data_IF_709716347477
#
_entry.id   IF_709716347477
#
_cell.length_a   1.000
_cell.length_b   1.000
_cell.length_c   1.000
_cell.angle_alpha   90.00
_cell.angle_beta   90.00
_cell.angle_gamma   90.00
#
_symmetry.space_group_name_H-M   'P 1'
#
loop_
_entity.id
_entity.type
_entity.pdbx_description
1 polymer ?
#
# COMPACT_ATOMS: atom_id res chain seq x y z
N UNK A 1 2.97 -8.90 -10.86
CA UNK A 1 3.94 -8.98 -9.41
C UNK A 1 4.51 -10.32 -9.23
N UNK A 2 6.21 -10.43 -9.85
CA UNK A 2 6.50 -11.65 -9.31
C UNK A 2 6.64 -12.55 -8.09
N UNK A 3 7.12 -13.65 -7.71
CA UNK A 3 7.46 -13.99 -6.75
C UNK A 3 7.95 -13.63 -5.42
N UNK A 4 8.97 -13.50 -6.18
CA UNK A 4 10.38 -12.98 -5.82
C UNK A 4 9.98 -11.67 -4.73
N UNK A 5 9.64 -10.29 -5.29
CA UNK A 5 9.00 -9.24 -4.84
C UNK A 5 7.72 -9.52 -3.89
N UNK A 6 7.12 -10.35 -4.11
CA UNK A 6 6.00 -10.64 -3.00
C UNK A 6 6.48 -11.04 -1.95
N UNK A 7 7.71 -11.64 -1.76
CA UNK A 7 8.57 -12.34 -0.30
C UNK A 7 9.05 -11.25 0.20
N UNK A 8 9.95 -10.54 -0.76
CA UNK A 8 10.95 -9.66 -0.04
C UNK A 8 10.08 -8.52 0.52
N UNK A 9 8.68 -8.24 0.13
CA UNK A 9 7.53 -7.22 0.92
C UNK A 9 7.07 -7.69 1.87
N UNK A 10 6.80 -9.16 2.03
CA UNK A 10 6.29 -9.77 3.42
C UNK A 10 7.72 -9.55 4.15
N UNK A 11 8.77 -10.29 4.21
CA UNK A 11 10.29 -10.08 4.66
C UNK A 11 10.08 -8.69 5.60
N UNK A 12 10.04 -8.09 4.39
CA UNK A 12 10.68 -6.48 5.12
C UNK A 12 9.09 -5.99 6.39
N UNK A 13 8.03 -5.99 5.85
CA UNK A 13 6.41 -5.74 6.69
C UNK A 13 6.87 -6.87 7.93
N UNK A 14 7.53 -8.06 7.87
CA UNK A 14 7.46 -8.84 9.07
C UNK A 14 8.84 -8.29 10.37
N UNK A 15 9.75 -7.81 9.51
CA UNK A 15 10.78 -6.85 10.27
C UNK A 15 10.57 -5.51 10.49
N UNK A 16 9.42 -4.32 10.48
CA UNK A 16 9.24 -3.37 10.77
C UNK A 16 8.43 -4.09 11.88
N UNK A 17 7.27 -4.82 11.46
CA UNK A 17 5.90 -4.92 12.64
C UNK A 17 6.97 -5.23 13.77
N UNK A 18 8.20 -6.27 13.51
CA UNK A 18 8.89 -7.03 15.23
C UNK A 18 9.65 -5.52 15.82
N UNK A 19 10.22 -4.39 14.81
CA UNK A 19 10.51 -3.05 15.44
C UNK A 19 9.51 -2.54 15.84
N UNK A 20 8.32 -2.16 15.37
CA UNK A 20 7.53 -1.44 16.11
C UNK A 20 6.87 -1.77 17.30
N UNK A 21 6.42 -3.44 17.48
CA UNK A 21 6.34 -3.67 18.89
C UNK A 21 7.20 -3.76 20.05
N UNK A 22 8.34 -3.82 19.43
CA UNK A 22 9.50 -3.41 20.37
C UNK A 22 9.74 -2.08 21.20
N UNK A 23 9.48 -0.98 19.82
CA UNK A 23 9.13 0.58 20.27
C UNK A 23 7.74 0.61 20.43
N UNK A 24 6.84 0.49 20.39
CA UNK A 24 5.79 0.47 21.15
C UNK A 24 6.16 0.02 22.73
N UNK A 25 6.65 -1.18 22.81
CA UNK A 25 6.65 -1.54 24.50
C UNK A 25 7.71 -0.64 24.93
N UNK A 26 8.68 -0.36 24.55
CA UNK A 26 9.59 1.38 25.19
C UNK A 26 8.82 2.58 25.20
N UNK A 27 7.50 2.51 24.67
CA UNK A 27 7.15 3.97 24.26
C UNK A 27 7.41 4.73 23.94
N UNK A 28 8.46 4.65 22.72
CA UNK A 28 9.14 5.41 21.98
C UNK A 28 8.49 6.35 21.15
N UNK A 29 7.25 6.97 20.95
CA UNK A 29 6.29 7.74 20.00
C UNK A 29 6.85 8.42 18.62
N UNK A 30 8.11 8.54 18.56
CA UNK A 30 9.23 9.21 17.14
C UNK A 30 9.05 7.87 16.98
N UNK A 31 9.92 6.99 17.01
CA UNK A 31 9.96 5.37 16.52
C UNK A 31 8.48 4.48 15.94
N UNK A 32 7.54 4.67 16.63
CA UNK A 32 6.50 3.92 16.22
C UNK A 32 5.64 4.84 15.33
N UNK A 33 6.21 6.36 15.52
CA UNK A 33 5.04 7.23 14.47
C UNK A 33 6.01 6.45 13.00
N UNK A 34 7.28 6.70 12.85
CA UNK A 34 8.61 6.52 11.35
C UNK A 34 7.93 4.78 10.88
N UNK A 35 7.64 4.11 11.35
CA UNK A 35 7.91 2.94 11.56
C UNK A 35 6.32 2.63 11.01
N UNK A 36 5.50 3.00 11.77
CA UNK A 36 4.39 3.38 11.10
C UNK A 36 3.80 4.01 10.22
N UNK A 37 4.48 4.31 9.55
CA UNK A 37 4.50 5.21 7.83
C UNK A 37 5.53 4.25 7.06
N UNK A 38 6.49 3.85 7.31
CA UNK A 38 7.14 2.48 6.57
C UNK A 38 6.59 1.39 6.59
N UNK A 39 5.48 1.29 7.34
CA UNK A 39 4.89 -0.23 7.09
C UNK A 39 3.68 0.26 6.28
N UNK A 40 2.62 0.98 6.34
CA UNK A 40 1.80 1.77 5.84
C UNK A 40 2.69 1.79 4.13
N UNK A 41 3.45 3.15 3.76
CA UNK A 41 4.10 2.45 2.45
C UNK A 41 4.54 1.23 1.40
N UNK A 42 4.49 0.44 2.62
CA UNK A 42 5.01 -0.87 2.02
C UNK A 42 3.83 -1.48 1.87
N UNK A 43 3.11 -1.18 2.53
CA UNK A 43 1.46 -2.09 2.20
C UNK A 43 1.05 -1.59 0.96
N UNK A 44 0.80 -0.48 0.46
CA UNK A 44 0.94 0.91 -0.99
C UNK A 44 1.47 -0.21 -1.66
N UNK A 45 2.46 -0.98 -1.86
CA UNK A 45 3.05 -1.71 -3.05
C UNK A 45 3.16 -3.12 -3.04
N UNK A 46 1.73 -3.54 -2.13
CA UNK A 46 0.87 -4.78 -3.03
C UNK A 46 0.00 -3.87 -3.59
N UNK A 47 -0.38 -4.50 -5.13
CA UNK A 47 -1.48 -4.14 -5.74
C UNK A 47 -2.47 -4.23 -4.95
N UNK A 48 -3.63 -3.48 -5.49
CA UNK A 48 -4.42 -3.77 -4.63
C UNK A 48 -5.81 -3.79 -5.89
N UNK A 49 -7.24 -5.05 -6.20
CA UNK A 49 -7.96 -4.77 -7.29
C UNK A 49 -8.37 -3.34 -7.04
N UNK A 50 -8.46 -2.75 -8.43
CA UNK A 50 -9.43 -1.33 -8.52
C UNK A 50 -10.88 -2.20 -9.15
N UNK A 51 -11.82 -1.00 -8.67
CA UNK A 51 -13.05 -0.92 -8.71
C UNK A 51 -13.39 -0.28 -10.14
N UNK A 52 -13.94 -0.79 -11.49
CA UNK A 52 -13.85 0.20 -12.39
C UNK A 52 -15.43 0.48 -12.89
N UNK A 53 -16.15 1.38 -12.99
CA UNK A 53 -17.52 1.57 -13.22
C UNK A 53 -17.46 1.88 -14.68
N UNK A 54 -18.75 2.24 -14.98
CA UNK A 54 -18.66 2.63 -16.64
C UNK A 54 -18.64 4.11 -16.81
N UNK A 55 -18.48 4.24 -17.83
CA UNK A 55 -18.09 5.59 -18.68
C UNK A 55 -16.66 5.93 -18.27
N UNK A 56 -15.51 4.66 -18.05
CA UNK A 56 -14.00 5.14 -18.05
C UNK A 56 -13.70 5.96 -16.72
N UNK A 57 -14.21 5.62 -15.89
CA UNK A 57 -14.29 6.19 -14.00
C UNK A 57 -13.73 4.71 -13.49
N UNK A 58 -12.65 4.48 -12.48
CA UNK A 58 -12.06 3.89 -11.82
C UNK A 58 -11.83 4.23 -10.21
N UNK A 59 -12.35 3.35 -9.44
CA UNK A 59 -12.71 3.96 -7.93
C UNK A 59 -11.42 3.18 -7.04
N UNK A 60 -10.24 4.09 -6.69
CA UNK A 60 -9.43 3.70 -5.15
C UNK A 60 -10.50 2.88 -4.09
N UNK A 61 -9.73 1.53 -4.19
CA UNK A 61 -10.78 0.75 -2.61
C UNK A 61 -10.05 1.22 -1.35
N UNK A 62 -8.85 1.69 -1.30
CA UNK A 62 -8.14 2.02 -0.45
C UNK A 62 -8.32 3.54 0.30
N UNK A 63 -8.57 4.65 -0.92
CA UNK A 63 -8.65 5.94 -0.26
C UNK A 63 -10.09 6.50 -0.48
N UNK A 64 -10.77 5.62 -1.29
CA UNK A 64 -12.41 5.90 -1.88
C UNK A 64 -12.33 7.03 -2.31
N UNK A 65 -11.65 7.14 -3.41
CA UNK A 65 -11.69 8.39 -4.34
C UNK A 65 -11.50 7.95 -5.39
N UNK A 66 -12.11 8.57 -6.62
CA UNK A 66 -12.59 7.95 -8.30
C UNK A 66 -10.80 8.72 -8.68
N UNK A 67 -10.59 7.77 -10.03
CA UNK A 67 -9.60 7.90 -10.63
C UNK A 67 -9.34 7.96 -11.40
N UNK A 68 -8.75 8.91 -12.34
CA UNK A 68 -8.98 8.90 -14.28
C UNK A 68 -7.77 8.20 -14.63
N UNK A 69 -7.88 8.20 -15.92
CA UNK A 69 -6.51 7.32 -16.97
C UNK A 69 -6.27 5.60 -16.40
N UNK A 70 -7.82 4.93 -16.75
CA UNK A 70 -7.89 3.62 -16.42
C UNK A 70 -6.84 3.13 -17.67
N UNK A 71 -6.03 1.93 -16.78
CA UNK A 71 -5.58 0.90 -17.22
C UNK A 71 -4.10 1.74 -17.45
N UNK A 72 -3.89 2.86 -17.87
CA UNK A 72 -2.82 3.92 -17.87
C UNK A 72 -1.96 4.43 -16.59
N UNK A 73 -2.26 4.40 -15.40
CA UNK A 73 -1.48 4.92 -14.06
C UNK A 73 -1.18 3.48 -13.02
N UNK A 74 -0.08 3.59 -12.51
CA UNK A 74 0.51 2.24 -11.59
C UNK A 74 0.19 2.49 -10.37
N UNK A 75 -0.50 3.51 -10.19
CA UNK A 75 -0.46 4.26 -8.59
C UNK A 75 -1.37 5.22 -8.75
N UNK A 76 -2.01 5.29 -7.66
CA UNK A 76 -3.49 6.12 -6.99
C UNK A 76 -2.66 7.48 -6.73
N UNK A 77 -2.85 8.80 -7.81
CA UNK A 77 -2.73 10.05 -7.34
C UNK A 77 -2.85 10.35 -6.10
N UNK A 78 -4.30 10.20 -5.04
CA UNK A 78 -3.86 10.96 -3.99
C UNK A 78 -3.65 9.85 -2.70
N UNK A 79 -3.21 8.70 -2.96
CA UNK A 79 -2.76 7.97 -1.95
C UNK A 79 -1.52 6.90 -1.82
N UNK A 80 -1.19 6.98 -3.16
CA UNK A 80 0.04 6.04 -3.57
C UNK A 80 -0.38 4.56 -3.74
N UNK A 81 -1.55 4.08 -3.33
CA UNK A 81 -1.74 2.54 -3.86
C UNK A 81 -1.33 2.03 -5.08
N UNK A 82 -0.29 1.07 -5.02
CA UNK A 82 -0.06 0.45 -6.36
C UNK A 82 -1.42 -0.16 -6.82
N UNK A 83 -1.72 0.07 -8.38
CA UNK A 83 -3.37 -0.45 -8.68
C UNK A 83 -3.17 -1.89 -9.06
N UNK A 84 -4.25 -2.74 -9.36
CA UNK A 84 -3.85 -3.64 -10.09
C UNK A 84 -5.18 -3.87 -10.96
N UNK A 85 -4.88 -3.40 -12.57
CA UNK A 85 -5.54 -3.43 -13.26
C UNK A 85 -6.04 -4.58 -13.89
N UNK A 86 -5.42 -5.71 -13.57
CA UNK A 86 -6.12 -6.93 -14.38
C UNK A 86 -7.46 -7.45 -14.10
N UNK A 87 -8.54 -7.75 -14.83
CA UNK A 87 -9.71 -8.18 -14.49
C UNK A 87 -10.02 -9.15 -13.53
#
# INVERSE_FOLDING_TARGET
MDNYTKESLKSALKALNMLYENAKSKENHDIVYGLTEGIVALEKRVPKKIEIYDYGKAHCSVCKTDIHGVGKIKYCFHCGQKLNWDR
#
